data_IF_193196746670
#
_entry.id   IF_193196746670
#
_cell.length_a   1.000
_cell.length_b   1.000
_cell.length_c   1.000
_cell.angle_alpha   90.00
_cell.angle_beta   90.00
_cell.angle_gamma   90.00
#
_symmetry.space_group_name_H-M   'P 1'
#
loop_
_entity.id
_entity.type
_entity.pdbx_description
1 polymer ?
#
# COMPACT_ATOMS: atom_id res chain seq x y z
N UNK A 1 3.69 -4.25 17.33
CA UNK A 1 4.92 -5.26 17.31
C UNK A 1 4.74 -6.32 16.02
N UNK A 2 4.98 -6.05 14.70
CA UNK A 2 5.17 -6.87 13.87
C UNK A 2 6.73 -7.80 14.28
N UNK A 3 6.51 -9.26 14.54
CA UNK A 3 7.59 -9.86 14.30
C UNK A 3 8.46 -9.84 13.38
N UNK A 4 9.77 -8.94 13.82
CA UNK A 4 10.91 -9.11 12.78
C UNK A 4 11.19 -10.04 11.90
N UNK A 5 10.32 -10.41 11.09
CA UNK A 5 10.79 -11.07 9.87
C UNK A 5 12.10 -10.95 9.71
N UNK A 6 12.91 -12.46 9.73
CA UNK A 6 14.44 -12.27 10.48
C UNK A 6 14.98 -11.66 8.29
N UNK A 7 15.54 -10.95 8.45
CA UNK A 7 15.77 -10.57 6.81
C UNK A 7 15.86 -11.84 6.02
N UNK A 8 14.88 -12.13 5.47
CA UNK A 8 14.93 -13.34 5.22
C UNK A 8 15.63 -14.05 4.57
N UNK A 9 16.13 -15.32 5.26
CA UNK A 9 17.61 -15.82 4.19
C UNK A 9 17.01 -15.94 2.80
N UNK A 10 18.03 -16.16 1.81
CA UNK A 10 17.81 -16.60 0.54
C UNK A 10 17.37 -18.07 0.52
N UNK A 11 16.43 -18.38 -0.09
CA UNK A 11 15.62 -19.13 -0.40
C UNK A 11 16.84 -20.30 -0.49
N UNK A 12 17.33 -21.63 0.30
CA UNK A 12 18.24 -22.35 0.31
C UNK A 12 18.18 -23.44 -0.80
N UNK A 13 18.86 -23.08 -1.93
CA UNK A 13 18.44 -24.11 -3.30
C UNK A 13 19.20 -25.79 -2.19
N UNK A 14 18.49 -26.02 -1.24
CA UNK A 14 18.88 -27.33 -0.85
C UNK A 14 19.18 -28.63 -1.99
N UNK A 15 19.52 -29.57 -1.47
CA UNK A 15 20.46 -30.90 -2.09
C UNK A 15 19.16 -31.16 -2.92
N UNK A 16 17.78 -31.33 -2.62
CA UNK A 16 16.77 -31.91 -3.21
C UNK A 16 16.47 -31.11 -4.22
N UNK A 17 16.15 -30.53 -4.56
CA UNK A 17 15.59 -29.63 -5.74
C UNK A 17 17.11 -29.57 -6.49
N UNK A 18 18.10 -29.33 -5.82
CA UNK A 18 19.37 -29.68 -6.56
C UNK A 18 20.02 -31.00 -7.65
N UNK A 19 18.80 -32.15 -6.87
CA UNK A 19 19.61 -33.31 -7.21
C UNK A 19 18.25 -33.80 -8.53
N UNK A 20 17.17 -33.23 -8.32
CA UNK A 20 16.06 -33.03 -9.45
C UNK A 20 16.46 -32.40 -10.89
N UNK A 21 16.53 -31.37 -10.58
CA UNK A 21 16.99 -30.51 -11.46
C UNK A 21 17.87 -31.20 -12.55
N UNK A 22 18.51 -31.58 -12.14
CA UNK A 22 20.15 -32.67 -12.40
C UNK A 22 19.53 -34.17 -13.52
N UNK A 23 19.03 -34.81 -12.72
CA UNK A 23 18.42 -36.21 -12.99
C UNK A 23 17.33 -35.91 -14.20
N UNK A 24 16.64 -35.03 -14.27
CA UNK A 24 15.65 -34.36 -15.32
C UNK A 24 16.31 -33.66 -16.39
N UNK A 25 17.45 -32.82 -16.10
CA UNK A 25 18.63 -32.41 -17.26
C UNK A 25 19.32 -33.69 -18.27
N UNK A 26 19.65 -34.58 -17.15
CA UNK A 26 20.45 -35.66 -17.42
C UNK A 26 19.26 -36.53 -18.18
N UNK A 27 17.87 -37.10 -17.85
CA UNK A 27 17.29 -37.51 -18.72
C UNK A 27 16.88 -37.03 -19.89
N UNK A 28 16.45 -35.48 -19.82
CA UNK A 28 15.89 -35.29 -21.04
C UNK A 28 16.85 -34.74 -22.32
N UNK A 29 18.04 -34.71 -21.72
CA UNK A 29 19.17 -34.80 -22.67
C UNK A 29 19.45 -35.89 -23.28
N UNK A 30 18.96 -37.41 -22.59
CA UNK A 30 19.03 -38.56 -23.61
C UNK A 30 17.98 -38.69 -23.97
N UNK A 31 16.89 -38.11 -24.32
CA UNK A 31 15.55 -37.98 -24.98
C UNK A 31 16.13 -37.24 -25.96
N UNK A 32 17.16 -36.41 -26.43
CA UNK A 32 17.21 -35.30 -27.52
C UNK A 32 16.44 -34.49 -27.06
N UNK A 33 15.59 -33.87 -25.67
CA UNK A 33 15.23 -33.02 -25.49
C UNK A 33 15.90 -31.78 -25.11
N UNK A 34 15.19 -30.05 -25.79
CA UNK A 34 14.74 -30.03 -26.84
C UNK A 34 15.13 -30.53 -28.07
N UNK A 35 14.37 -31.15 -29.14
CA UNK A 35 14.59 -31.13 -30.56
C UNK A 35 15.48 -29.84 -31.23
N UNK A 36 16.52 -30.12 -32.10
CA UNK A 36 16.81 -29.17 -32.59
C UNK A 36 16.46 -27.59 -33.40
N UNK A 37 14.63 -28.42 -34.06
CA UNK A 37 14.71 -27.32 -34.66
C UNK A 37 13.01 -27.21 -34.16
N UNK A 38 13.00 -27.19 -33.09
CA UNK A 38 11.47 -27.40 -31.71
C UNK A 38 11.81 -25.71 -31.36
N UNK A 39 11.03 -25.26 -31.46
CA UNK A 39 11.01 -23.78 -30.83
C UNK A 39 9.80 -23.83 -29.41
N UNK A 40 10.29 -23.84 -28.33
CA UNK A 40 10.10 -24.28 -27.54
C UNK A 40 10.44 -24.53 -25.64
N UNK A 41 10.39 -24.56 -24.70
CA UNK A 41 10.46 -24.73 -23.53
C UNK A 41 10.34 -26.48 -23.30
N UNK A 42 11.49 -26.82 -22.35
CA UNK A 42 11.09 -28.01 -22.21
C UNK A 42 10.09 -28.59 -21.09
N UNK A 43 9.55 -29.48 -21.11
CA UNK A 43 8.62 -30.10 -20.19
C UNK A 43 8.99 -29.47 -18.79
N UNK A 44 9.94 -29.75 -18.40
CA UNK A 44 10.51 -29.45 -17.13
C UNK A 44 10.58 -27.72 -16.59
N UNK A 45 11.02 -27.27 -17.55
CA UNK A 45 10.81 -25.82 -17.80
C UNK A 45 9.78 -25.27 -17.48
N UNK A 46 8.36 -25.86 -18.35
CA UNK A 46 7.07 -25.32 -18.24
C UNK A 46 6.65 -25.45 -17.25
N UNK A 47 6.83 -26.77 -16.17
CA UNK A 47 6.77 -27.05 -14.94
C UNK A 47 7.03 -26.02 -13.84
N UNK A 48 8.72 -25.54 -13.69
CA UNK A 48 8.81 -24.70 -13.26
C UNK A 48 8.16 -23.46 -13.30
N UNK A 49 8.24 -23.02 -14.88
CA UNK A 49 7.73 -21.12 -14.90
C UNK A 49 6.12 -21.15 -14.37
N UNK A 50 5.66 -22.33 -14.48
CA UNK A 50 3.94 -22.55 -14.03
C UNK A 50 3.92 -22.66 -12.31
N UNK A 51 5.18 -23.66 -12.06
CA UNK A 51 4.81 -22.98 -10.89
C UNK A 51 5.74 -21.79 -9.97
N UNK A 52 6.05 -21.25 -10.43
CA UNK A 52 6.35 -19.77 -9.97
C UNK A 52 5.11 -18.76 -10.61
N UNK A 53 4.27 -19.00 -11.44
CA UNK A 53 3.45 -18.12 -11.53
C UNK A 53 2.46 -18.33 -10.68
N UNK A 54 2.02 -19.78 -10.30
CA UNK A 54 1.11 -19.90 -9.18
C UNK A 54 1.44 -19.80 -7.99
N UNK A 55 3.05 -19.59 -7.37
CA UNK A 55 3.34 -18.90 -6.41
C UNK A 55 3.41 -17.59 -6.24
N UNK A 56 3.56 -16.75 -7.50
CA UNK A 56 3.22 -15.37 -7.59
C UNK A 56 2.14 -14.78 -7.73
N UNK A 57 0.83 -15.25 -8.26
CA UNK A 57 -0.50 -15.14 -7.98
C UNK A 57 -1.06 -15.42 -6.26
N UNK A 58 -0.60 -17.01 -5.50
CA UNK A 58 -0.75 -16.83 -4.27
C UNK A 58 -0.07 -15.99 -3.56
N UNK A 59 0.64 -15.16 -3.69
CA UNK A 59 1.34 -13.67 -3.09
C UNK A 59 0.81 -12.54 -3.34
N UNK A 60 0.18 -12.87 -4.33
CA UNK A 60 -0.99 -11.61 -4.96
C UNK A 60 -1.98 -11.61 -4.68
N UNK A 61 -3.00 -13.15 -3.83
CA UNK A 61 -4.00 -13.18 -3.18
C UNK A 61 -3.26 -12.22 -1.71
N UNK A 62 -2.51 -12.80 -1.33
CA UNK A 62 -1.62 -12.46 0.13
C UNK A 62 -1.81 -11.15 0.03
N UNK A 63 -1.61 -10.50 -0.85
CA UNK A 63 -1.37 -9.06 -0.60
C UNK A 63 -2.73 -8.23 -0.54
N UNK A 64 -3.26 -8.46 -1.64
CA UNK A 64 -4.73 -8.04 -1.81
C UNK A 64 -5.68 -8.21 -0.56
N UNK A 65 -5.53 -9.32 0.05
CA UNK A 65 -6.47 -9.49 1.29
C UNK A 65 -5.22 -8.98 3.09
N UNK A 66 -4.05 -8.57 2.78
CA UNK A 66 -2.97 -7.84 3.57
C UNK A 66 -3.52 -6.28 3.50
N UNK A 67 -3.82 -5.77 2.30
CA UNK A 67 -4.34 -4.45 2.24
C UNK A 67 -5.77 -4.23 2.27
N UNK A 68 -6.67 -4.94 1.97
CA UNK A 68 -7.65 -4.82 2.31
C UNK A 68 -8.16 -3.80 3.13
N UNK A 69 -8.12 -3.88 4.10
CA UNK A 69 -8.25 -3.17 5.57
C UNK A 69 -6.99 -2.16 5.27
N UNK A 70 -5.78 -1.42 5.69
CA UNK A 70 -5.66 -0.38 4.97
C UNK A 70 -6.10 0.58 4.01
N UNK A 71 -6.49 -0.30 3.04
CA UNK A 71 -7.29 0.72 1.49
C UNK A 71 -8.43 1.02 2.16
N UNK A 72 -9.41 0.15 3.08
CA UNK A 72 -10.58 0.85 3.61
C UNK A 72 -10.43 2.56 4.39
N UNK A 73 -9.36 1.79 5.32
CA UNK A 73 -8.74 2.98 6.38
C UNK A 73 -8.28 4.29 5.27
N UNK A 74 -8.00 4.14 4.52
CA UNK A 74 -7.53 5.35 3.37
C UNK A 74 -8.85 5.89 2.90
N UNK A 75 -9.48 5.15 2.59
CA UNK A 75 -10.49 5.85 1.70
C UNK A 75 -11.68 6.41 2.98
N UNK A 76 -11.92 6.16 4.45
CA UNK A 76 -12.36 6.11 5.50
C UNK A 76 -11.64 7.81 5.90
N UNK A 77 -10.17 7.40 6.22
CA UNK A 77 -9.75 8.60 6.70
C UNK A 77 -9.71 10.21 4.91
N UNK A 78 -9.81 9.67 4.14
CA UNK A 78 -9.99 10.91 3.08
C UNK A 78 -11.28 11.32 3.21
N UNK A 79 -11.93 10.57 3.19
CA UNK A 79 -13.54 11.48 3.50
C UNK A 79 -14.09 12.08 4.68
N UNK A 80 -13.18 11.43 5.91
CA UNK A 80 -13.47 12.47 7.20
C UNK A 80 -12.54 13.90 7.23
N UNK A 81 -11.25 13.37 6.49
CA UNK A 81 -10.83 15.10 6.14
C UNK A 81 -11.76 16.05 5.25
N UNK A 82 -12.19 15.56 4.43
CA UNK A 82 -13.29 16.25 3.83
C UNK A 82 -14.36 17.09 4.14
N UNK A 83 -14.66 16.11 5.19
CA UNK A 83 -15.89 16.47 6.27
C UNK A 83 -15.37 17.37 6.76
N UNK A 84 -14.36 17.57 7.89
CA UNK A 84 -13.68 17.68 8.89
C UNK A 84 -13.25 19.38 8.39
N UNK A 85 -12.53 19.40 6.92
CA UNK A 85 -12.22 20.74 6.24
C UNK A 85 -13.35 21.86 6.29
N UNK A 86 -14.17 21.02 5.60
CA UNK A 86 -15.66 22.15 5.48
C UNK A 86 -16.06 22.47 6.47
N UNK A 87 -16.48 21.61 7.98
CA UNK A 87 -16.94 22.08 9.16
C UNK A 87 -15.89 22.85 9.74
N UNK A 88 -14.59 23.31 9.42
CA UNK A 88 -13.61 23.99 9.81
C UNK A 88 -13.22 25.11 9.51
N UNK A 89 -14.22 25.41 8.01
CA UNK A 89 -14.39 25.98 7.13
C UNK A 89 -15.59 27.27 7.71
N UNK A 90 -16.77 26.47 7.83
CA UNK A 90 -17.63 26.77 8.40
C UNK A 90 -17.74 27.40 9.81
N UNK A 91 -16.73 26.99 10.57
CA UNK A 91 -16.69 27.56 12.07
C UNK A 91 -15.71 28.70 11.90
N UNK A 92 -14.66 28.55 11.44
CA UNK A 92 -14.36 30.30 10.89
C UNK A 92 -14.41 31.20 10.22
N UNK A 93 -15.39 31.15 9.45
CA UNK A 93 -16.28 31.77 8.64
C UNK A 93 -17.88 32.43 9.83
N UNK A 94 -18.41 31.59 10.66
CA UNK A 94 -19.04 32.01 11.81
C UNK A 94 -18.06 32.75 12.60
N UNK A 95 -16.95 32.22 13.37
CA UNK A 95 -16.29 33.05 13.68
C UNK A 95 -15.97 34.80 13.62
N UNK A 96 -15.51 34.46 12.16
CA UNK A 96 -15.47 35.95 11.61
C UNK A 96 -16.47 36.75 11.34
N UNK A 97 -17.33 36.00 11.28
CA UNK A 97 -18.70 36.66 10.86
C UNK A 97 -19.27 37.53 12.40
N UNK A 98 -18.78 36.52 14.13
CA UNK A 98 -19.01 37.16 14.83
C UNK A 98 -18.57 38.27 15.42
N UNK A 99 -17.27 38.57 14.67
CA UNK A 99 -16.17 40.08 14.70
C UNK A 99 -15.49 39.96 16.65
N UNK A 100 -14.86 40.80 16.72
CA UNK A 100 -14.01 40.45 18.14
C UNK A 100 -15.20 41.36 18.81
N UNK A 101 -15.77 41.93 19.17
CA UNK A 101 -16.61 42.42 20.02
C UNK A 101 -18.48 42.78 19.28
N UNK A 102 -19.17 42.54 19.87
CA UNK A 102 -20.39 42.79 19.72
C UNK A 102 -20.62 44.21 18.95
N UNK A 103 -21.39 44.15 18.25
CA UNK A 103 -22.00 45.09 17.36
C UNK A 103 -22.71 46.71 18.07
N UNK A 104 -22.76 48.00 17.66
CA UNK A 104 -23.25 48.64 18.68
C UNK A 104 -24.80 48.19 18.32
N UNK A 105 -25.61 47.64 17.34
CA UNK A 105 -26.73 47.63 17.40
C UNK A 105 -27.38 46.19 18.44
N UNK A 106 -26.31 44.93 18.23
CA UNK A 106 -26.54 44.10 19.22
C UNK A 106 -26.43 44.45 20.86
N UNK A 107 -25.20 45.50 20.98
CA UNK A 107 -25.43 45.79 22.58
C UNK A 107 -26.53 46.90 23.29
N UNK A 108 -27.09 47.72 22.04
CA UNK A 108 -28.67 48.15 22.00
C UNK A 108 -29.88 47.33 22.00
N UNK A 109 -29.83 46.34 21.58
CA UNK A 109 -30.94 45.31 21.32
C UNK A 109 -31.18 44.65 22.76
N UNK A 110 -32.70 45.26 23.64
CA UNK A 110 -33.01 44.62 24.26
C UNK A 110 -34.01 43.60 24.36
N UNK A 111 -34.01 42.76 25.34
CA UNK A 111 -35.09 41.67 25.28
C UNK A 111 -36.42 41.57 26.48
N UNK A 112 -37.20 41.00 26.51
CA UNK A 112 -38.60 40.76 27.51
C UNK A 112 -37.82 41.02 28.70
N UNK A 113 -38.03 42.29 29.72
CA UNK A 113 -37.47 42.03 30.63
C UNK A 113 -36.58 42.72 31.23
N UNK A 114 -35.59 43.73 30.19
CA UNK A 114 -34.75 44.71 30.22
C UNK A 114 -35.28 46.15 29.86
N UNK A 115 -36.44 46.02 29.75
CA UNK A 115 -36.80 47.83 29.81
C UNK A 115 -36.48 49.01 30.65
N UNK A 116 -36.63 48.32 32.27
CA UNK A 116 -35.93 49.38 33.26
C UNK A 116 -34.48 49.04 33.88
N UNK A 117 -33.59 48.16 32.75
CA UNK A 117 -32.96 47.86 33.29
C UNK A 117 -31.75 49.06 32.84
N UNK A 118 -30.70 49.83 33.42
CA UNK A 118 -29.54 50.68 33.16
C UNK A 118 -28.81 50.03 31.66
N UNK A 119 -28.58 51.27 30.88
CA UNK A 119 -27.86 50.23 29.31
C UNK A 119 -26.84 49.91 30.09
N UNK A 120 -25.79 50.25 30.98
CA UNK A 120 -24.34 50.26 31.29
C UNK A 120 -24.59 48.42 31.74
N UNK A 121 -25.80 48.00 32.59
CA UNK A 121 -25.65 46.80 32.64
C UNK A 121 -26.45 46.01 31.49
N UNK A 122 -26.94 46.35 30.74
CA UNK A 122 -27.56 45.61 29.21
C UNK A 122 -25.94 44.68 28.72
N UNK A 123 -25.08 46.15 28.14
CA UNK A 123 -24.43 46.32 27.53
C UNK A 123 -23.15 45.26 28.32
N UNK A 124 -22.78 45.31 29.37
CA UNK A 124 -21.98 44.22 30.33
C UNK A 124 -22.03 42.95 30.04
N UNK A 125 -23.66 42.59 30.05
CA UNK A 125 -24.10 40.93 30.20
C UNK A 125 -23.72 40.55 28.39
N UNK A 126 -24.27 41.53 27.59
CA UNK A 126 -24.36 41.26 26.43
C UNK A 126 -22.89 41.19 25.95
N UNK A 127 -21.93 41.93 26.24
CA UNK A 127 -20.22 41.35 25.96
C UNK A 127 -20.20 40.79 26.71
N UNK A 128 -20.60 40.29 27.91
CA UNK A 128 -20.04 38.40 28.54
C UNK A 128 -20.58 37.71 27.93
N UNK A 129 -22.13 37.20 27.38
CA UNK A 129 -22.71 36.40 26.06
C UNK A 129 -21.89 36.28 25.36
N UNK A 130 -21.72 37.65 24.47
CA UNK A 130 -20.60 37.60 22.98
C UNK A 130 -19.31 36.80 23.32
N UNK A 131 -18.45 37.25 24.21
CA UNK A 131 -17.35 36.51 24.86
C UNK A 131 -17.96 34.88 25.15
N UNK A 132 -18.38 34.48 25.83
CA UNK A 132 -18.67 33.41 25.89
C UNK A 132 -18.98 32.69 24.70
N UNK A 133 -19.95 33.49 23.46
CA UNK A 133 -19.94 32.82 22.54
C UNK A 133 -18.76 32.48 21.59
N UNK A 134 -17.87 33.29 21.50
CA UNK A 134 -16.75 33.55 20.72
C UNK A 134 -15.65 32.54 21.23
N UNK A 135 -15.53 32.45 22.97
CA UNK A 135 -14.85 31.04 23.70
C UNK A 135 -15.22 29.83 22.92
N UNK A 136 -16.36 29.65 22.94
CA UNK A 136 -17.27 28.21 22.37
C UNK A 136 -16.54 28.17 21.02
N UNK A 137 -16.88 28.61 20.16
CA UNK A 137 -16.36 29.11 18.69
C UNK A 137 -15.18 28.70 18.56
N UNK A 138 -14.21 28.90 19.19
CA UNK A 138 -13.23 29.08 19.67
C UNK A 138 -11.97 27.86 20.34
N UNK A 139 -13.16 27.01 21.23
CA UNK A 139 -13.00 25.71 21.83
C UNK A 139 -13.48 24.55 20.40
N UNK A 140 -14.61 24.69 19.54
CA UNK A 140 -14.67 24.13 18.50
C UNK A 140 -13.95 23.91 17.76
N UNK A 141 -13.57 25.03 16.81
CA UNK A 141 -12.08 25.31 16.30
C UNK A 141 -11.76 24.42 16.14
N UNK A 142 -10.80 24.41 17.67
CA UNK A 142 -9.31 23.96 18.29
C UNK A 142 -9.70 21.64 18.09
N UNK A 143 -10.84 22.01 18.16
CA UNK A 143 -10.84 20.38 18.65
C UNK A 143 -11.30 19.56 16.78
N UNK A 144 -11.92 20.77 15.90
CA UNK A 144 -11.85 20.12 14.67
C UNK A 144 -10.50 19.75 13.72
N UNK A 145 -9.71 21.13 14.53
CA UNK A 145 -8.16 21.04 13.96
C UNK A 145 -7.63 19.79 14.53
N UNK A 146 -7.75 19.46 15.56
CA UNK A 146 -7.24 18.44 16.51
C UNK A 146 -7.74 17.17 15.46
N UNK A 147 -9.30 16.99 15.49
CA UNK A 147 -9.98 15.73 14.76
C UNK A 147 -8.98 15.75 13.39
N UNK A 148 -8.61 16.74 13.16
CA UNK A 148 -7.98 16.84 11.65
C UNK A 148 -6.74 16.46 11.36
N UNK A 149 -5.58 16.79 12.35
CA UNK A 149 -4.48 16.58 12.61
C UNK A 149 -4.93 14.34 13.00
N UNK A 150 -5.34 14.32 13.44
CA UNK A 150 -5.72 12.89 14.18
C UNK A 150 -6.11 12.09 12.66
N UNK A 151 -6.80 12.37 11.99
CA UNK A 151 -7.18 11.52 11.11
C UNK A 151 -6.21 11.65 9.86
N UNK A 152 -5.71 12.91 9.57
CA UNK A 152 -4.87 12.90 8.78
C UNK A 152 -3.12 12.09 9.39
N UNK A 153 -2.84 11.65 10.24
CA UNK A 153 -2.16 10.85 10.56
C UNK A 153 -2.52 9.48 10.48
N UNK A 154 -3.75 9.26 10.56
CA UNK A 154 -4.49 8.00 10.54
C UNK A 154 -4.38 7.47 8.93
N UNK A 155 -4.70 8.66 8.04
CA UNK A 155 -4.45 8.28 6.64
C UNK A 155 -2.44 8.30 6.13
N UNK A 156 -1.88 8.60 6.61
CA UNK A 156 -0.15 8.36 6.13
C UNK A 156 0.04 7.44 6.66
N UNK A 157 -0.43 6.50 8.08
CA UNK A 157 -0.34 5.81 8.50
C UNK A 157 -0.62 4.34 7.53
N UNK A 158 -1.55 4.48 7.48
CA UNK A 158 -2.75 3.65 6.14
C UNK A 158 -1.59 3.79 4.87
N UNK A 159 -1.09 4.65 4.16
CA UNK A 159 -0.47 4.60 3.12
C UNK A 159 0.79 3.99 3.62
N UNK A 160 1.60 4.42 4.80
CA UNK A 160 2.46 3.73 4.89
C UNK A 160 2.51 2.48 4.96
N UNK A 161 1.28 1.56 5.59
CA UNK A 161 1.53 0.11 5.62
C UNK A 161 1.26 -0.25 4.52
N UNK A 162 0.53 0.54 3.17
CA UNK A 162 0.60 0.05 1.71
C UNK A 162 1.33 -0.36 1.55
N UNK A 163 2.30 0.77 1.36
CA UNK A 163 3.40 0.60 0.41
C UNK A 163 4.39 -0.30 1.19
N UNK A 164 4.53 -0.78 2.36
CA UNK A 164 5.51 -1.70 3.39
C UNK A 164 4.88 -3.14 2.90
N UNK A 165 3.75 -3.39 2.84
CA UNK A 165 3.14 -4.65 2.64
C UNK A 165 3.09 -4.79 0.76
N UNK A 166 3.39 -3.96 0.12
CA UNK A 166 3.14 -4.06 -1.46
C UNK A 166 4.54 -4.44 -1.79
N UNK A 167 5.90 -3.31 -0.90
CA UNK A 167 7.11 -3.53 -1.20
C UNK A 167 7.75 -5.19 -0.73
N UNK A 168 7.14 -5.62 0.35
CA UNK A 168 7.08 -6.68 1.09
C UNK A 168 6.83 -8.10 0.06
N UNK A 169 5.73 -8.06 -0.30
CA UNK A 169 5.16 -8.66 -1.71
C UNK A 169 5.88 -8.90 -3.19
N UNK A 170 6.40 -7.72 -3.37
CA UNK A 170 6.84 -7.92 -4.59
C UNK A 170 8.90 -8.56 -4.44
N UNK A 171 9.35 -7.93 -3.57
CA UNK A 171 10.42 -8.77 -2.86
C UNK A 171 10.66 -10.07 -3.05
N UNK A 172 9.00 -10.82 -2.46
CA UNK A 172 8.91 -12.20 -2.54
C UNK A 172 9.01 -13.24 -3.36
N UNK A 173 8.47 -12.33 -4.53
CA UNK A 173 8.28 -12.71 -5.96
C UNK A 173 9.43 -12.62 -6.21
N UNK A 174 10.26 -11.83 -6.31
CA UNK A 174 11.51 -11.56 -7.03
C UNK A 174 12.95 -12.69 -6.46
N UNK A 175 12.28 -12.39 -5.19
CA UNK A 175 13.26 -13.76 -4.79
C UNK A 175 12.42 -15.02 -5.17
N UNK A 176 11.48 -15.69 -5.50
CA UNK A 176 10.81 -17.03 -5.87
C UNK A 176 11.42 -16.54 -7.23
N UNK A 177 11.27 -15.67 -7.95
CA UNK A 177 11.68 -15.82 -9.29
C UNK A 177 13.09 -16.03 -9.73
N UNK A 178 14.43 -15.25 -8.80
CA UNK A 178 15.83 -15.54 -8.97
C UNK A 178 15.73 -17.04 -8.43
N UNK A 179 15.44 -17.24 -7.50
CA UNK A 179 14.89 -19.28 -7.05
C UNK A 179 14.45 -20.04 -8.59
N UNK A 180 13.27 -19.58 -9.19
CA UNK A 180 13.23 -20.48 -10.59
C UNK A 180 14.10 -20.47 -11.25
N UNK A 181 14.71 -19.24 -11.59
CA UNK A 181 15.86 -18.55 -12.28
C UNK A 181 17.41 -20.04 -12.31
N UNK A 182 17.57 -19.94 -10.74
CA UNK A 182 18.71 -20.39 -10.50
C UNK A 182 18.27 -22.24 -11.09
N UNK A 183 17.22 -22.63 -11.11
CA UNK A 183 16.69 -24.23 -11.08
C UNK A 183 16.23 -24.37 -12.23
N UNK A 184 16.07 -23.26 -13.16
CA UNK A 184 16.47 -24.01 -14.87
C UNK A 184 17.48 -23.52 -14.92
N UNK A 185 19.03 -22.62 -14.31
CA UNK A 185 20.25 -22.80 -14.98
C UNK A 185 20.73 -23.90 -14.77
N UNK A 186 20.58 -24.45 -13.68
CA UNK A 186 20.99 -25.59 -13.44
C UNK A 186 20.94 -27.13 -14.01
N UNK A 187 19.61 -27.21 -14.84
CA UNK A 187 18.76 -27.91 -15.68
C UNK A 187 19.32 -27.52 -16.63
N UNK A 188 19.41 -26.41 -17.17
CA UNK A 188 19.91 -25.97 -18.98
C UNK A 188 21.48 -26.37 -18.72
N UNK A 189 22.37 -26.03 -17.56
CA UNK A 189 23.78 -26.70 -17.78
C UNK A 189 23.84 -28.22 -17.56
N UNK A 190 23.07 -28.87 -17.08
CA UNK A 190 22.95 -30.28 -17.05
C UNK A 190 22.57 -30.48 -18.62
N UNK A 191 21.51 -30.58 -18.76
CA UNK A 191 20.93 -30.67 -20.16
C UNK A 191 22.35 -30.42 -21.23
N UNK A 192 22.66 -29.36 -21.76
CA UNK A 192 23.49 -29.58 -22.77
C UNK A 192 24.79 -29.99 -22.41
N UNK A 193 25.01 -30.19 -20.85
CA UNK A 193 26.19 -31.35 -21.30
C UNK A 193 26.14 -32.62 -21.90
N UNK A 194 25.10 -32.86 -21.85
CA UNK A 194 24.57 -34.16 -22.12
C UNK A 194 23.80 -34.65 -23.24
N UNK A 195 23.18 -33.50 -24.13
CA UNK A 195 22.44 -33.30 -25.24
C UNK A 195 23.68 -33.92 -26.29
N UNK A 196 23.59 -34.26 -26.79
CA UNK A 196 24.25 -35.00 -28.32
C UNK A 196 24.19 -33.44 -29.69
N UNK A 197 23.61 -32.87 -29.46
CA UNK A 197 23.48 -31.45 -30.15
C UNK A 197 23.78 -30.13 -29.39
N UNK A 198 24.08 -30.42 -28.36
CA UNK A 198 24.51 -29.26 -27.39
C UNK A 198 25.06 -27.71 -28.13
N UNK A 199 26.25 -27.92 -28.98
CA UNK A 199 26.89 -26.37 -29.99
C UNK A 199 25.83 -25.71 -30.70
N UNK A 200 24.28 -27.06 -31.57
CA UNK A 200 23.23 -26.25 -31.85
C UNK A 200 22.29 -25.48 -30.74
N UNK A 201 22.00 -25.97 -30.14
CA UNK A 201 21.45 -25.65 -28.87
C UNK A 201 21.48 -24.46 -28.30
N UNK A 202 22.87 -24.20 -28.14
CA UNK A 202 23.48 -23.19 -27.12
C UNK A 202 23.08 -21.85 -27.93
N UNK A 203 23.28 -21.90 -29.40
CA UNK A 203 23.32 -21.14 -30.41
C UNK A 203 21.74 -20.52 -30.74
N UNK A 204 20.86 -21.34 -30.28
CA UNK A 204 19.56 -21.47 -30.36
C UNK A 204 18.72 -21.27 -29.22
N UNK A 205 19.25 -21.27 -27.80
CA UNK A 205 18.79 -21.35 -26.89
C UNK A 205 17.94 -19.57 -25.91
N UNK A 206 16.53 -19.48 -26.68
CA UNK A 206 15.93 -18.15 -26.42
C UNK A 206 15.20 -18.79 -25.52
N UNK A 207 15.12 -19.14 -24.77
CA UNK A 207 13.75 -19.85 -24.07
C UNK A 207 12.82 -18.69 -23.39
N UNK A 208 11.90 -18.73 -23.43
CA UNK A 208 10.68 -18.16 -22.30
C UNK A 208 10.95 -18.40 -21.26
N UNK A 209 11.87 -17.02 -20.21
CA UNK A 209 12.11 -17.53 -18.81
C UNK A 209 10.72 -16.83 -18.29
N UNK A 210 10.36 -17.33 -16.75
CA UNK A 210 8.97 -16.62 -16.54
C UNK A 210 9.32 -15.02 -16.18
N UNK A 211 8.73 -14.02 -16.33
CA UNK A 211 8.67 -12.99 -16.74
C UNK A 211 8.17 -12.64 -14.89
N UNK A 212 8.88 -11.56 -14.52
CA UNK A 212 8.25 -10.85 -13.00
C UNK A 212 7.02 -10.41 -13.04
N UNK A 213 5.97 -10.65 -12.31
CA UNK A 213 4.63 -10.12 -13.18
C UNK A 213 4.41 -8.46 -12.87
N UNK A 214 3.50 -8.03 -13.34
CA UNK A 214 3.58 -6.32 -14.11
C UNK A 214 3.27 -5.37 -12.13
N UNK A 215 2.66 -6.21 -11.43
CA UNK A 215 1.97 -5.52 -10.01
C UNK A 215 3.20 -5.28 -8.97
N UNK A 216 4.50 -6.03 -9.19
CA UNK A 216 5.30 -5.72 -8.64
C UNK A 216 6.28 -4.99 -8.67
N UNK A 217 6.32 -4.10 -9.45
CA UNK A 217 6.89 -2.66 -10.54
C UNK A 217 6.54 -1.39 -9.12
N UNK A 218 7.37 -1.25 -9.37
CA UNK A 218 7.06 0.33 -8.34
C UNK A 218 6.64 1.06 -9.25
N UNK A 219 5.06 1.63 -8.80
CA UNK A 219 4.20 2.29 -9.96
C UNK A 219 4.93 3.76 -9.79
N UNK A 220 5.27 4.09 -11.18
CA UNK A 220 6.22 5.29 -11.33
C UNK A 220 5.05 6.48 -11.57
#
# INVERSE_FOLDING_TARGET
MLPDSPIARPLPYWLGPWCTDIVNGTVDARRGLPLPDGVGATPHVDVLGRAFTDRAERERIRLTRATARPARRRVACLARIEVLTAQLDELRAGLAELGAEPSADDLAARRIGEVDAADALVHARRRREHRADRARMRCAVSDVERALGEERLALATAEQQLCARHELAAARVHRLHAHTLRRISTYERRLLRKHPAAELLTRRWSHERPVVPAWTLPSV
#
